data_IF_267550655578
#
_entry.id   IF_267550655578
#
_cell.length_a   1.000
_cell.length_b   1.000
_cell.length_c   1.000
_cell.angle_alpha   90.00
_cell.angle_beta   90.00
_cell.angle_gamma   90.00
#
_symmetry.space_group_name_H-M   'P 1'
#
loop_
_entity.id
_entity.type
_entity.pdbx_description
1 polymer ?
#
# COMPACT_ATOMS: atom_id res chain seq x y z
N UNK A 1 -6.20 -0.89 0.44
CA UNK A 1 -5.04 -0.05 1.00
C UNK A 1 -6.06 0.67 1.72
N UNK A 2 -5.47 1.64 3.01
CA UNK A 2 -5.90 2.59 3.27
C UNK A 2 -5.35 3.69 4.47
N UNK A 3 -5.76 4.90 4.04
CA UNK A 3 -5.43 6.11 4.64
C UNK A 3 -4.45 5.71 6.09
N UNK A 4 -5.36 5.73 7.21
CA UNK A 4 -4.55 5.31 7.81
C UNK A 4 -5.58 4.58 8.92
N UNK A 5 -5.07 3.78 10.18
CA UNK A 5 -6.38 2.94 11.13
C UNK A 5 -6.22 3.37 12.17
N UNK A 6 -7.31 3.19 12.60
CA UNK A 6 -7.59 3.62 14.16
C UNK A 6 -8.26 4.83 14.29
N UNK A 7 -8.39 5.02 15.76
CA UNK A 7 -9.04 6.23 16.32
C UNK A 7 -10.69 6.60 15.66
N UNK A 8 -10.74 7.06 14.55
CA UNK A 8 -11.79 7.46 13.56
C UNK A 8 -12.77 6.44 13.21
N UNK A 9 -13.48 6.21 13.70
CA UNK A 9 -14.74 5.54 13.36
C UNK A 9 -14.84 5.11 11.86
N UNK A 10 -15.12 5.98 11.29
CA UNK A 10 -14.77 5.79 9.65
C UNK A 10 -14.08 5.66 8.75
N UNK A 11 -12.62 5.27 9.52
CA UNK A 11 -11.58 4.48 8.75
C UNK A 11 -11.60 2.99 9.47
N UNK A 12 -12.86 2.38 10.37
CA UNK A 12 -13.15 1.13 10.38
C UNK A 12 -13.72 0.50 9.49
N UNK A 13 -13.12 -0.90 9.10
CA UNK A 13 -13.70 -1.34 7.44
C UNK A 13 -14.70 -2.10 8.00
N UNK A 14 -16.34 -2.11 7.71
CA UNK A 14 -17.10 -3.64 8.11
C UNK A 14 -17.12 -5.02 7.85
N UNK A 15 -17.56 -5.38 8.12
CA UNK A 15 -16.82 -6.88 8.88
C UNK A 15 -17.24 -7.86 7.00
N UNK A 16 -16.59 -8.76 6.82
CA UNK A 16 -16.85 -9.61 5.72
C UNK A 16 -18.11 -10.10 5.39
N UNK A 17 -18.74 -10.72 6.19
CA UNK A 17 -20.09 -10.99 6.20
C UNK A 17 -21.20 -9.83 5.40
N UNK A 18 -20.80 -8.43 5.93
CA UNK A 18 -21.59 -7.26 5.60
C UNK A 18 -20.73 -6.86 4.53
N UNK A 19 -19.72 -7.04 3.84
CA UNK A 19 -19.04 -6.11 2.86
C UNK A 19 -19.25 -7.22 1.15
N UNK A 20 -19.32 -8.22 1.66
CA UNK A 20 -19.28 -9.15 0.41
C UNK A 20 -20.20 -9.57 -0.31
N UNK A 21 -21.43 -9.51 0.55
CA UNK A 21 -23.00 -9.33 -0.46
C UNK A 21 -23.38 -7.77 -0.87
N UNK A 22 -22.50 -6.67 -0.75
CA UNK A 22 -22.33 -5.95 -1.37
C UNK A 22 -21.56 -5.58 -2.89
N UNK A 23 -20.56 -6.31 -2.63
CA UNK A 23 -20.04 -6.66 -3.59
C UNK A 23 -19.42 -8.20 -4.37
N UNK A 24 -20.63 -8.90 -5.11
CA UNK A 24 -20.51 -10.17 -5.60
C UNK A 24 -20.11 -10.29 -6.69
N UNK A 25 -19.65 -9.24 -7.06
CA UNK A 25 -18.64 -9.56 -8.66
C UNK A 25 -16.87 -9.66 -8.43
N UNK A 26 -16.63 -9.21 -6.59
CA UNK A 26 -15.49 -8.94 -6.55
C UNK A 26 -15.05 -10.11 -5.62
N UNK A 27 -13.88 -10.84 -6.08
CA UNK A 27 -13.18 -11.79 -5.44
C UNK A 27 -12.67 -11.22 -3.92
N UNK A 28 -12.76 -11.69 -2.80
CA UNK A 28 -12.18 -10.97 -1.70
C UNK A 28 -10.36 -12.21 -1.48
N UNK A 29 -9.95 -11.20 -0.76
CA UNK A 29 -8.69 -12.41 -0.88
C UNK A 29 -9.10 -13.23 0.86
N UNK A 30 -8.57 -14.46 0.27
CA UNK A 30 -9.15 -15.42 1.78
C UNK A 30 -8.20 -15.28 3.19
N UNK A 31 -7.34 -14.55 3.68
CA UNK A 31 -6.58 -14.40 4.37
C UNK A 31 -7.23 -13.02 5.27
N UNK A 32 -8.14 -12.12 4.11
CA UNK A 32 -9.12 -10.92 4.82
C UNK A 32 -9.47 -11.81 6.28
N UNK A 33 -9.83 -10.87 7.46
CA UNK A 33 -10.04 -11.63 8.54
C UNK A 33 -11.97 -10.92 8.63
N UNK A 34 -12.71 -11.54 9.34
CA UNK A 34 -14.16 -11.43 9.59
C UNK A 34 -14.16 -10.00 9.94
N UNK A 35 -13.44 -9.33 10.84
CA UNK A 35 -13.58 -7.93 11.69
C UNK A 35 -12.19 -7.18 11.08
N UNK A 36 -12.22 -5.70 11.31
CA UNK A 36 -11.15 -5.00 11.05
C UNK A 36 -9.76 -5.08 11.92
N UNK A 37 -9.16 -5.73 12.35
CA UNK A 37 -8.08 -6.29 13.22
C UNK A 37 -7.16 -5.20 13.66
N UNK A 38 -6.88 -4.18 12.67
CA UNK A 38 -5.98 -3.23 12.29
C UNK A 38 -6.32 -2.18 12.80
N UNK A 39 -7.53 -1.84 13.02
CA UNK A 39 -8.23 -0.69 13.53
C UNK A 39 -8.45 -0.79 15.21
N UNK A 40 -7.85 0.13 15.67
CA UNK A 40 -7.63 0.38 17.07
C UNK A 40 -8.60 1.52 17.73
N UNK A 41 -9.57 0.78 18.35
CA UNK A 41 -10.44 2.19 19.38
C UNK A 41 -9.71 3.54 19.52
N UNK A 42 -8.42 3.62 20.02
CA UNK A 42 -8.07 4.09 20.90
C UNK A 42 -6.41 4.65 20.28
N UNK A 43 -6.31 4.28 19.03
CA UNK A 43 -4.91 4.74 18.64
C UNK A 43 -5.00 4.98 17.21
N UNK A 44 -4.63 6.23 16.89
CA UNK A 44 -4.58 6.24 15.56
C UNK A 44 -3.18 6.10 14.87
N UNK A 45 -2.84 5.55 13.44
CA UNK A 45 -1.65 5.34 12.82
C UNK A 45 -0.89 6.79 12.99
N UNK A 46 0.79 6.79 13.52
CA UNK A 46 1.32 7.59 12.92
C UNK A 46 1.91 7.76 11.83
N UNK A 47 2.63 8.41 11.29
CA UNK A 47 3.53 8.57 9.64
C UNK A 47 4.01 7.56 9.39
N UNK A 48 4.55 6.97 10.84
CA UNK A 48 6.05 5.85 10.41
C UNK A 48 5.32 5.04 10.69
N UNK A 49 4.21 4.82 11.06
CA UNK A 49 2.90 3.21 11.23
C UNK A 49 2.72 3.12 9.58
N UNK A 50 2.22 4.15 9.18
CA UNK A 50 1.90 4.23 8.06
C UNK A 50 3.51 3.72 6.70
N UNK A 51 4.66 4.53 7.06
CA UNK A 51 5.50 3.97 6.03
C UNK A 51 6.06 2.63 6.51
N UNK A 52 5.80 1.57 7.61
CA UNK A 52 6.29 0.18 8.15
C UNK A 52 5.32 -0.40 7.33
N UNK A 53 3.95 -0.29 6.92
CA UNK A 53 2.51 -0.59 6.52
C UNK A 53 3.08 -0.65 5.20
N UNK A 54 3.51 0.65 4.26
CA UNK A 54 3.51 1.10 2.81
C UNK A 54 4.60 -0.04 2.98
N UNK A 55 6.06 -0.27 3.39
CA UNK A 55 7.06 -0.93 3.17
C UNK A 55 6.14 -2.27 3.29
N UNK A 56 5.91 -2.99 4.07
CA UNK A 56 5.27 -4.09 4.72
C UNK A 56 4.19 -4.69 3.13
N UNK A 57 3.66 -3.69 2.47
CA UNK A 57 2.71 -4.25 1.57
C UNK A 57 3.51 -4.10 0.24
N UNK A 58 4.66 -4.09 0.24
CA UNK A 58 5.51 -3.85 -1.22
C UNK A 58 6.41 -5.26 -0.81
N UNK A 59 6.99 -5.80 -0.07
CA UNK A 59 7.53 -6.56 0.95
C UNK A 59 6.02 -8.06 0.31
N UNK A 60 5.34 -8.06 0.67
CA UNK A 60 4.14 -9.02 0.33
C UNK A 60 4.11 -8.86 -1.08
N UNK A 61 3.45 -7.74 -1.91
CA UNK A 61 3.24 -7.21 -3.46
C UNK A 61 5.16 -8.27 -4.25
N UNK A 62 5.65 -7.99 -3.81
CA UNK A 62 6.98 -8.84 -4.35
C UNK A 62 7.14 -10.16 -4.29
N UNK A 63 6.07 -11.13 -3.44
CA UNK A 63 5.42 -12.75 -3.55
C UNK A 63 4.62 -12.67 -4.55
N UNK A 64 3.96 -11.57 -5.19
CA UNK A 64 3.23 -12.44 -5.86
C UNK A 64 3.30 -12.55 -7.34
N UNK A 65 2.81 -13.42 -7.81
CA UNK A 65 3.06 -13.86 -9.62
C UNK A 65 2.14 -12.85 -10.18
N UNK A 66 1.43 -12.37 -10.06
CA UNK A 66 1.06 -10.89 -10.92
C UNK A 66 1.64 -10.13 -11.45
N UNK A 67 1.82 -9.87 -13.07
CA UNK A 67 2.90 -8.69 -13.51
C UNK A 67 2.62 -7.36 -13.54
N UNK A 68 1.16 -7.28 -14.11
CA UNK A 68 0.40 -6.09 -13.76
C UNK A 68 -0.56 -6.10 -12.80
N UNK A 69 -0.74 -5.00 -12.08
CA UNK A 69 -1.32 -4.67 -10.90
C UNK A 69 -1.39 -3.27 -11.17
N UNK A 70 -3.10 -2.96 -10.04
CA UNK A 70 -3.18 -2.02 -10.20
C UNK A 70 -3.95 -1.59 -8.29
N UNK A 71 -3.64 -0.60 -7.86
CA UNK A 71 -3.38 -0.41 -6.44
C UNK A 71 -4.35 0.50 -5.99
N UNK A 72 -5.39 0.49 -5.82
CA UNK A 72 -6.76 2.02 -5.34
C UNK A 72 -6.61 2.00 -4.06
N UNK A 73 -6.04 3.58 -3.68
CA UNK A 73 -6.03 3.63 -2.20
C UNK A 73 -5.87 4.92 -2.44
N UNK A 74 -5.45 5.99 -1.22
CA UNK A 74 -6.06 7.51 -0.73
C UNK A 74 -4.73 7.97 -0.63
N UNK A 75 -5.06 9.11 -0.22
CA UNK A 75 -3.94 9.88 -1.05
C UNK A 75 -2.82 10.36 -0.32
N UNK A 76 -2.65 10.06 1.48
CA UNK A 76 -1.78 10.33 1.96
C UNK A 76 -1.29 8.89 1.95
N UNK A 77 -1.69 7.64 1.48
CA UNK A 77 -0.93 6.67 1.38
C UNK A 77 0.20 6.98 0.30
N UNK A 78 -0.69 6.93 -0.87
CA UNK A 78 -0.23 7.37 -1.92
C UNK A 78 1.13 8.15 -2.57
N UNK A 79 0.70 9.22 -1.63
CA UNK A 79 1.99 10.34 -1.33
C UNK A 79 3.00 9.78 -0.30
N UNK A 80 2.69 9.02 0.63
CA UNK A 80 3.62 8.16 1.37
C UNK A 80 4.63 6.89 0.67
N UNK A 81 4.42 6.34 -0.41
CA UNK A 81 4.72 5.59 -1.27
C UNK A 81 5.42 6.15 -2.43
N UNK A 82 4.66 7.46 -2.67
CA UNK A 82 5.96 8.46 -3.42
C UNK A 82 7.27 8.99 -3.14
N UNK A 83 6.84 9.27 -1.79
CA UNK A 83 7.68 10.18 -0.91
C UNK A 83 8.61 9.22 -0.67
N UNK A 84 8.00 7.90 -0.24
CA UNK A 84 9.40 6.95 0.33
C UNK A 84 10.21 6.23 -0.94
N UNK A 85 9.66 6.09 -2.02
CA UNK A 85 10.15 4.97 -2.88
C UNK A 85 10.29 5.69 -4.34
N UNK A 86 9.77 7.22 -4.44
CA UNK A 86 9.86 8.13 -6.15
C UNK A 86 9.77 8.99 -5.91
N UNK A 87 10.41 9.99 -4.93
CA UNK A 87 10.02 11.12 -4.51
C UNK A 87 9.80 12.50 -5.72
N UNK A 88 10.49 12.30 -6.97
CA UNK A 88 10.52 12.61 -8.09
C UNK A 88 9.45 12.59 -9.00
N UNK A 89 8.62 11.88 -8.33
CA UNK A 89 7.01 11.65 -9.25
C UNK A 89 6.17 13.17 -8.53
N UNK A 90 6.42 13.11 -7.12
CA UNK A 90 5.68 14.58 -6.81
C UNK A 90 6.25 15.95 -7.20
N UNK A 91 6.82 16.02 -8.42
CA UNK A 91 7.15 16.96 -9.04
C UNK A 91 8.73 17.25 -8.51
N UNK A 92 8.89 18.76 -9.25
CA UNK A 92 10.69 18.68 -8.99
C UNK A 92 10.50 19.05 -7.75
N UNK A 93 9.65 19.70 -6.95
CA UNK A 93 9.77 20.17 -6.08
C UNK A 93 9.82 19.08 -4.58
N UNK A 94 9.48 18.15 -4.78
CA UNK A 94 8.60 17.06 -4.44
C UNK A 94 7.17 17.36 -3.44
N UNK A 95 6.21 18.49 -3.66
CA UNK A 95 5.28 19.17 -3.03
C UNK A 95 4.38 18.92 -3.42
N UNK A 96 4.09 17.83 -4.15
CA UNK A 96 2.94 17.75 -5.36
C UNK A 96 1.91 17.14 -4.26
N UNK A 97 0.74 17.56 -4.12
CA UNK A 97 -0.36 16.40 -3.28
C UNK A 97 -1.07 15.22 -4.41
N UNK A 98 -1.09 14.40 -4.20
CA UNK A 98 -1.85 13.31 -5.09
C UNK A 98 -3.14 13.61 -4.74
N UNK A 99 -3.95 14.28 -6.02
CA UNK A 99 -5.37 14.36 -6.24
C UNK A 99 -6.57 13.02 -6.39
N UNK A 100 -7.52 13.51 -6.19
CA UNK A 100 -8.47 12.74 -6.25
C UNK A 100 -8.77 11.86 -7.58
N UNK A 101 -8.64 10.63 -7.97
CA UNK A 101 -8.67 10.13 -9.30
C UNK A 101 -7.27 10.31 -9.82
N UNK A 102 -6.00 11.01 -9.44
CA UNK A 102 -4.77 10.76 -9.96
C UNK A 102 -4.45 9.57 -9.94
N UNK A 103 -3.82 9.06 -11.26
CA UNK A 103 -3.50 7.45 -11.48
C UNK A 103 -1.78 8.02 -12.19
N UNK A 104 -0.97 7.09 -11.37
CA UNK A 104 0.56 6.92 -11.07
C UNK A 104 0.29 5.92 -11.87
N UNK A 105 1.37 5.48 -13.07
CA UNK A 105 2.30 4.32 -13.73
C UNK A 105 3.56 4.25 -13.58
N UNK A 106 3.59 3.27 -13.00
CA UNK A 106 5.82 2.95 -12.72
C UNK A 106 5.70 1.25 -12.87
N UNK A 107 7.32 0.70 -13.17
CA UNK A 107 7.56 -0.26 -12.60
C UNK A 107 7.74 -0.71 -11.39
N UNK A 108 7.70 -1.86 -10.96
CA UNK A 108 7.56 -2.75 -9.41
C UNK A 108 8.74 -3.26 -9.80
N UNK A 109 10.33 -3.24 -9.06
CA UNK A 109 11.17 -4.13 -9.45
C UNK A 109 11.41 -4.36 -8.07
N UNK A 110 11.41 -6.14 -7.34
CA UNK A 110 12.13 -6.69 -6.60
C UNK A 110 13.01 -7.80 -7.03
N UNK A 111 14.54 -7.07 -6.13
CA UNK A 111 15.58 -7.87 -6.42
C UNK A 111 15.94 -8.67 -5.29
N UNK A 112 16.26 -9.68 -5.61
CA UNK A 112 17.22 -10.59 -4.36
C UNK A 112 18.30 -9.62 -3.30
N UNK A 113 18.41 -9.69 -2.45
CA UNK A 113 19.67 -8.97 -1.64
C UNK A 113 20.52 -10.63 -2.14
N UNK A 114 21.81 -10.12 -2.44
CA UNK A 114 23.05 -10.55 -2.67
C UNK A 114 23.55 -10.87 -1.32
N UNK A 115 23.26 -11.98 -0.79
CA UNK A 115 24.37 -12.71 0.68
C UNK A 115 23.24 -12.29 2.09
N UNK A 116 22.39 -11.60 1.76
CA UNK A 116 21.93 -11.86 3.50
C UNK A 116 20.24 -12.59 3.62
N UNK A 117 20.27 -13.84 4.28
CA UNK A 117 18.77 -14.00 4.96
C UNK A 117 19.48 -13.69 6.29
N UNK A 118 18.23 -13.42 6.65
CA UNK A 118 17.63 -12.72 7.93
C UNK A 118 18.09 -13.72 8.97
N UNK A 119 18.37 -13.14 10.10
CA UNK A 119 18.41 -14.25 11.16
C UNK A 119 17.31 -15.30 11.29
N UNK A 120 16.46 -15.19 10.98
CA UNK A 120 14.94 -16.22 10.68
C UNK A 120 14.97 -17.21 8.72
N UNK A 121 16.13 -16.88 8.39
CA UNK A 121 16.12 -17.60 7.02
C UNK A 121 15.34 -16.63 5.65
N UNK A 122 14.69 -15.65 6.17
CA UNK A 122 13.65 -15.34 5.05
C UNK A 122 14.45 -14.15 4.19
N UNK A 123 14.08 -14.75 2.80
CA UNK A 123 14.94 -14.01 2.01
C UNK A 123 14.39 -12.17 1.76
N UNK A 124 15.12 -11.79 2.39
CA UNK A 124 14.70 -10.16 1.94
C UNK A 124 15.26 -9.97 0.57
N UNK A 125 14.02 -8.81 0.07
CA UNK A 125 14.44 -8.18 -1.39
C UNK A 125 14.21 -6.27 -1.51
N UNK A 126 14.95 -6.03 -1.97
CA UNK A 126 15.39 -5.09 -2.09
C UNK A 126 14.51 -4.46 -3.09
N UNK A 127 13.33 -3.74 -3.09
CA UNK A 127 12.38 -3.06 -3.25
C UNK A 127 12.58 -1.53 -4.53
N UNK A 128 12.36 -1.69 -5.66
CA UNK A 128 12.31 -0.28 -5.96
C UNK A 128 10.87 0.19 -6.73
N UNK A 129 10.70 1.35 -6.87
CA UNK A 129 9.55 1.88 -8.13
C UNK A 129 10.86 2.74 -9.17
N UNK A 130 10.30 2.28 -10.27
CA UNK A 130 11.02 2.97 -11.27
C UNK A 130 9.73 3.43 -12.30
N UNK A 131 11.00 4.57 -13.03
CA UNK A 131 9.55 4.92 -14.45
C UNK A 131 8.31 5.40 -14.00
N UNK A 132 8.17 5.99 -12.46
CA UNK A 132 6.83 6.55 -12.27
C UNK A 132 6.55 7.78 -12.84
N UNK A 133 5.88 7.66 -13.31
CA UNK A 133 4.66 9.16 -13.98
C UNK A 133 3.62 9.36 -13.95
N UNK A 134 2.76 10.07 -13.54
CA UNK A 134 1.13 10.29 -13.35
C UNK A 134 1.18 10.30 -14.73
N UNK A 135 0.07 10.41 -14.91
CA UNK A 135 -1.03 9.88 -16.59
C UNK A 135 -1.74 11.16 -16.50
N UNK A 136 -1.51 11.99 -16.88
CA UNK A 136 -2.49 13.06 -17.13
C UNK A 136 -3.73 13.16 -18.11
N UNK A 137 -5.08 13.40 -18.15
CA UNK A 137 -5.94 13.05 -18.39
C UNK A 137 -5.98 13.19 -20.13
#
# INVERSE_FOLDING_TARGET
VREAYGMHYPDKRHSLSSLCPLFPTFKFDSTMSENDDCWKPDKRESWNDVIERVDDFFHWLSTRPEKVVVIISHGIWIETVLRWFCPSALGSDGKRRVYNADVYRGEFVASLEADQADANGATRRTIQLQNVTLLEE
#
